data_IF_450104747301
#
_entry.id   IF_450104747301
#
_cell.length_a   1.000
_cell.length_b   1.000
_cell.length_c   1.000
_cell.angle_alpha   90.00
_cell.angle_beta   90.00
_cell.angle_gamma   90.00
#
_symmetry.space_group_name_H-M   'P 1'
#
loop_
_entity.id
_entity.type
_entity.pdbx_description
1 polymer ?
#
# COMPACT_ATOMS: atom_id res chain seq x y z
N UNK A 1 -32.87 -10.19 -27.00
CA UNK A 1 -32.47 -8.80 -26.63
C UNK A 1 -32.01 -8.43 -25.66
N UNK A 2 -30.25 -8.60 -25.36
CA UNK A 2 -29.41 -8.86 -24.09
C UNK A 2 -28.87 -7.37 -24.27
N UNK A 3 -29.79 -6.69 -22.87
CA UNK A 3 -28.92 -5.70 -21.92
C UNK A 3 -27.80 -6.40 -20.96
N UNK A 4 -26.70 -5.29 -22.18
CA UNK A 4 -25.56 -5.33 -21.52
C UNK A 4 -25.37 -4.28 -20.60
N UNK A 5 -25.62 -4.34 -18.87
CA UNK A 5 -25.57 -4.04 -17.91
C UNK A 5 -23.86 -3.43 -17.86
N UNK A 6 -23.23 -2.35 -18.21
CA UNK A 6 -22.26 -1.37 -18.24
C UNK A 6 -21.80 -1.46 -16.94
N UNK A 7 -21.15 -2.22 -16.40
CA UNK A 7 -20.88 -1.78 -14.41
C UNK A 7 -20.28 -0.82 -14.64
N UNK A 8 -20.12 0.50 -14.63
CA UNK A 8 -19.74 1.72 -14.62
C UNK A 8 -18.77 1.21 -13.24
N UNK A 9 -17.64 1.08 -13.23
CA UNK A 9 -16.74 1.06 -11.94
C UNK A 9 -16.48 2.32 -11.40
N UNK A 10 -16.65 2.84 -10.14
CA UNK A 10 -16.00 3.95 -9.88
C UNK A 10 -14.65 4.11 -9.69
N UNK A 11 -14.17 4.97 -10.22
CA UNK A 11 -12.69 4.97 -9.95
C UNK A 11 -12.37 5.98 -8.82
N UNK A 12 -12.21 5.79 -7.91
CA UNK A 12 -11.16 6.23 -6.74
C UNK A 12 -9.82 6.03 -7.25
N UNK A 13 -8.92 6.85 -7.03
CA UNK A 13 -7.31 6.75 -7.16
C UNK A 13 -6.62 6.80 -5.47
N UNK A 14 -6.52 5.55 -5.01
CA UNK A 14 -6.14 5.02 -3.95
C UNK A 14 -4.05 5.60 -4.31
N UNK A 15 -3.89 7.14 -3.94
CA UNK A 15 -2.69 7.56 -4.02
C UNK A 15 -2.10 6.64 -2.60
N UNK A 16 -1.14 6.06 -2.60
CA UNK A 16 -0.12 6.31 -1.42
C UNK A 16 0.48 7.33 -1.14
N UNK A 17 -0.18 8.85 -0.31
CA UNK A 17 0.54 9.90 -0.10
C UNK A 17 1.40 9.67 1.23
N UNK A 18 3.47 9.55 0.35
CA UNK A 18 3.64 9.77 1.27
C UNK A 18 4.24 11.18 1.59
N UNK A 19 3.93 11.38 3.11
CA UNK A 19 4.14 12.84 3.86
C UNK A 19 5.38 12.92 4.49
N UNK A 20 6.48 13.90 4.03
CA UNK A 20 7.36 14.00 5.10
C UNK A 20 6.84 15.30 6.10
N UNK A 21 7.24 15.02 7.32
CA UNK A 21 6.89 15.96 7.94
C UNK A 21 8.16 17.11 8.31
N UNK A 22 8.36 17.94 8.07
CA UNK A 22 9.23 19.14 7.87
C UNK A 22 9.34 19.51 10.04
N UNK A 23 10.50 19.39 10.02
CA UNK A 23 11.12 19.21 11.71
C UNK A 23 10.32 20.79 12.11
N UNK A 24 9.88 21.54 11.59
CA UNK A 24 9.50 23.17 11.67
C UNK A 24 8.31 23.04 12.29
N UNK A 25 7.35 22.39 11.90
CA UNK A 25 5.85 22.20 12.18
C UNK A 25 5.32 21.16 12.39
N UNK A 26 6.13 19.93 12.65
CA UNK A 26 5.32 18.40 12.85
C UNK A 26 3.95 18.54 12.03
N UNK A 27 3.56 18.86 11.49
CA UNK A 27 2.38 18.61 10.56
C UNK A 27 2.44 18.60 9.43
N UNK A 28 1.45 17.87 8.93
CA UNK A 28 1.58 16.99 7.51
C UNK A 28 0.36 17.64 6.86
N UNK A 29 0.14 18.11 5.40
CA UNK A 29 -0.87 18.64 4.85
C UNK A 29 -1.13 17.94 3.57
N UNK A 30 -2.36 17.47 3.40
CA UNK A 30 -2.34 17.09 2.07
C UNK A 30 -3.70 17.24 1.77
N UNK A 31 -4.00 16.56 0.53
CA UNK A 31 -5.89 16.29 -0.08
C UNK A 31 -5.95 15.01 -0.73
N UNK A 32 -7.04 14.84 -0.38
CA UNK A 32 -7.44 12.99 -1.19
C UNK A 32 -8.76 13.32 -1.82
N UNK A 33 -8.47 13.47 -3.08
CA UNK A 33 -10.11 13.65 -4.39
C UNK A 33 -10.44 12.45 -4.53
N UNK A 34 -12.16 12.62 -4.12
CA UNK A 34 -12.88 11.43 -4.33
C UNK A 34 -13.73 12.14 -5.82
N UNK A 35 -13.59 11.02 -6.86
CA UNK A 35 -14.44 11.18 -7.73
C UNK A 35 -15.42 10.12 -8.14
N UNK A 36 -16.94 10.82 -8.65
CA UNK A 36 -17.93 9.81 -8.94
C UNK A 36 -18.36 10.28 -10.39
N UNK A 37 -18.14 9.16 -10.88
CA UNK A 37 -18.03 8.82 -12.54
C UNK A 37 -19.18 8.30 -12.99
N UNK A 38 -20.10 7.83 -11.84
CA UNK A 38 -21.54 7.28 -11.80
C UNK A 38 -22.55 8.16 -12.20
N UNK A 39 -23.87 7.62 -12.57
CA UNK A 39 -24.71 8.25 -12.77
C UNK A 39 -25.91 8.78 -11.15
N UNK A 40 -25.53 8.21 -10.16
CA UNK A 40 -26.20 8.24 -8.91
C UNK A 40 -25.28 9.51 -7.91
N UNK A 41 -25.88 9.99 -7.26
CA UNK A 41 -25.09 10.88 -6.28
C UNK A 41 -24.43 9.93 -4.96
N UNK A 42 -23.65 10.23 -4.82
CA UNK A 42 -22.75 9.27 -3.39
C UNK A 42 -22.87 9.94 -2.05
N UNK A 43 -22.86 9.08 -1.23
CA UNK A 43 -22.74 9.57 -0.03
C UNK A 43 -21.17 8.82 0.54
N UNK A 44 -20.56 9.71 0.85
CA UNK A 44 -19.06 9.40 1.71
C UNK A 44 -19.17 9.46 2.99
N UNK A 45 -18.85 8.66 3.64
CA UNK A 45 -18.22 8.50 5.20
C UNK A 45 -16.78 8.51 5.29
N UNK A 46 -16.32 9.22 6.20
CA UNK A 46 -14.66 9.19 6.41
C UNK A 46 -14.40 8.78 7.91
N UNK A 47 -13.74 7.79 7.67
CA UNK A 47 -13.54 6.98 9.41
C UNK A 47 -11.52 6.84 9.24
N UNK A 48 -10.93 7.00 10.64
CA UNK A 48 -9.58 6.94 10.53
C UNK A 48 -8.86 6.01 11.40
N UNK A 49 -8.03 4.94 10.56
CA UNK A 49 -7.80 4.13 11.89
C UNK A 49 -6.21 3.87 11.59
N UNK A 50 -5.55 3.45 12.72
CA UNK A 50 -3.95 3.00 12.24
C UNK A 50 -3.99 1.40 12.29
N UNK A 51 -2.72 1.07 11.40
CA UNK A 51 -3.17 -0.10 11.00
C UNK A 51 -1.75 -1.09 11.77
N UNK A 52 -1.48 -2.12 11.23
CA UNK A 52 0.36 -2.70 11.66
C UNK A 52 0.03 -4.04 10.07
N UNK A 53 1.45 -4.08 9.66
CA UNK A 53 1.52 -5.07 8.36
C UNK A 53 2.36 -5.99 9.48
N UNK A 54 2.14 -7.26 9.09
CA UNK A 54 3.25 -8.58 9.48
C UNK A 54 4.07 -9.05 8.57
N UNK A 55 5.28 -9.86 9.01
CA UNK A 55 6.35 -9.67 8.09
C UNK A 55 5.94 -10.33 6.20
N UNK A 56 4.57 -11.49 6.73
CA UNK A 56 4.08 -12.09 5.51
C UNK A 56 3.19 -10.55 4.52
N UNK A 57 2.89 -9.76 5.36
CA UNK A 57 2.38 -8.47 4.31
C UNK A 57 0.50 -8.34 4.88
N UNK A 58 0.17 -9.91 6.01
CA UNK A 58 -1.08 -9.37 6.71
C UNK A 58 -1.52 -7.49 7.08
N UNK A 59 -2.23 -6.98 7.11
CA UNK A 59 -2.55 -5.77 7.31
C UNK A 59 -3.84 -6.18 8.57
N UNK A 60 -3.62 -5.59 9.46
CA UNK A 60 -4.50 -5.33 10.37
C UNK A 60 -4.68 -4.21 11.29
N UNK A 61 -5.95 -3.88 10.91
CA UNK A 61 -6.10 -2.34 11.39
C UNK A 61 -6.82 -2.09 13.12
N UNK A 62 -6.74 -1.23 13.71
CA UNK A 62 -7.26 -0.74 14.71
C UNK A 62 -7.42 0.68 14.84
N UNK A 63 -8.22 1.00 16.04
CA UNK A 63 -8.45 2.54 16.05
C UNK A 63 -7.47 3.38 16.04
N UNK A 64 -7.49 4.42 15.77
CA UNK A 64 -6.48 5.31 15.57
C UNK A 64 -5.90 5.59 16.84
N UNK A 65 -4.39 5.61 16.58
CA UNK A 65 -3.24 5.83 18.00
C UNK A 65 -3.20 6.85 18.30
N UNK A 66 -3.38 7.04 19.81
CA UNK A 66 -4.05 7.81 20.48
C UNK A 66 -2.80 9.12 20.09
N UNK A 67 -1.61 9.03 19.68
CA UNK A 67 -0.45 9.89 19.47
C UNK A 67 -0.46 10.17 18.16
N UNK A 68 -1.58 9.44 17.27
CA UNK A 68 -1.51 10.29 15.81
C UNK A 68 -2.53 11.15 15.77
N UNK A 69 -2.56 12.09 15.61
CA UNK A 69 -3.52 13.35 15.08
C UNK A 69 -3.78 13.96 14.03
N UNK A 70 -5.46 13.69 13.60
CA UNK A 70 -5.53 13.73 12.28
C UNK A 70 -7.00 14.89 12.62
N UNK A 71 -6.43 15.87 11.92
CA UNK A 71 -8.02 16.45 11.25
C UNK A 71 -8.30 16.67 9.61
N UNK A 72 -9.74 16.03 9.21
CA UNK A 72 -9.97 16.54 8.11
C UNK A 72 -11.08 17.42 7.63
N UNK A 73 -11.17 18.27 6.56
CA UNK A 73 -11.85 19.17 6.32
C UNK A 73 -13.20 18.79 6.62
N UNK A 74 -13.97 17.37 6.50
CA UNK A 74 -15.15 16.89 6.17
C UNK A 74 -14.84 15.33 6.98
N UNK A 75 -15.83 14.70 7.59
CA UNK A 75 -16.16 13.22 7.63
C UNK A 75 -17.35 12.79 7.12
N UNK A 76 -17.84 13.34 6.39
CA UNK A 76 -18.99 13.36 5.54
C UNK A 76 -19.76 14.25 4.78
N UNK A 77 -19.57 13.61 3.22
CA UNK A 77 -19.88 14.59 2.08
C UNK A 77 -20.97 13.32 1.26
N UNK A 78 -21.43 14.87 0.02
CA UNK A 78 -21.94 14.03 -0.67
C UNK A 78 -21.23 14.33 -2.26
N UNK A 79 -21.43 13.42 -3.37
CA UNK A 79 -20.72 13.85 -4.82
C UNK A 79 -21.89 13.51 -5.58
N UNK A 80 -22.26 14.42 -6.49
CA UNK A 80 -23.65 14.43 -7.56
C UNK A 80 -22.31 13.71 -8.77
N UNK A 81 -23.15 13.28 -9.74
CA UNK A 81 -22.56 12.56 -10.74
C UNK A 81 -21.92 13.28 -11.70
N UNK A 82 -20.94 12.53 -12.19
CA UNK A 82 -19.71 13.11 -12.78
C UNK A 82 -18.97 14.59 -12.17
N UNK A 83 -19.18 14.40 -10.81
CA UNK A 83 -18.31 15.08 -10.17
C UNK A 83 -17.29 14.79 -8.84
N UNK A 84 -16.44 15.91 -8.52
CA UNK A 84 -15.21 15.37 -7.20
C UNK A 84 -15.38 16.26 -6.53
N UNK A 85 -14.78 15.87 -5.17
CA UNK A 85 -14.85 16.06 -3.60
C UNK A 85 -13.34 16.36 -3.26
N UNK A 86 -12.83 17.40 -2.79
CA UNK A 86 -11.67 17.44 -2.25
C UNK A 86 -11.74 17.45 -0.46
N UNK A 87 -11.02 16.79 0.12
CA UNK A 87 -11.00 16.08 1.28
C UNK A 87 -9.67 16.92 2.08
N UNK A 88 -9.65 17.79 2.36
CA UNK A 88 -8.20 18.15 2.58
C UNK A 88 -7.82 17.37 4.59
N UNK A 89 -6.56 17.41 4.29
CA UNK A 89 -6.48 16.72 6.13
C UNK A 89 -4.94 17.52 6.22
N UNK A 90 -5.04 17.68 8.05
CA UNK A 90 -3.64 17.84 8.31
C UNK A 90 -3.62 16.51 9.77
N UNK A 91 -1.97 16.59 9.52
CA UNK A 91 -1.95 15.23 10.46
C UNK A 91 -0.43 15.03 11.32
N UNK A 92 -0.37 15.06 12.25
CA UNK A 92 0.90 14.81 13.18
C UNK A 92 1.17 13.62 13.74
N UNK A 93 1.99 13.68 14.22
CA UNK A 93 1.90 12.68 15.39
C UNK A 93 3.18 12.68 16.26
N UNK A 94 3.36 12.14 17.28
CA UNK A 94 3.84 12.42 18.81
C UNK A 94 5.33 11.99 18.72
N UNK A 95 5.74 10.98 17.35
CA UNK A 95 6.76 10.35 17.06
C UNK A 95 6.44 10.00 15.54
N UNK A 96 8.24 9.92 14.57
CA UNK A 96 7.54 9.67 13.96
C UNK A 96 8.88 8.83 13.17
N UNK A 97 8.82 7.98 11.87
CA UNK A 97 7.57 7.77 11.03
C UNK A 97 6.59 6.91 12.03
N UNK A 98 5.49 7.60 11.66
CA UNK A 98 3.95 7.19 11.72
C UNK A 98 3.27 6.97 10.54
N UNK A 99 2.22 5.99 10.54
CA UNK A 99 1.05 5.65 9.53
C UNK A 99 -0.04 5.15 10.21
N UNK A 100 -0.73 6.19 8.79
CA UNK A 100 -2.91 5.70 9.40
C UNK A 100 -3.20 5.50 7.79
N UNK A 101 -4.45 4.76 7.81
CA UNK A 101 -5.59 4.73 6.72
C UNK A 101 -6.66 6.23 7.21
N UNK A 102 -7.19 6.40 5.86
CA UNK A 102 -8.68 6.80 5.68
C UNK A 102 -9.25 6.18 4.91
N UNK A 103 -10.29 5.55 5.48
CA UNK A 103 -11.44 4.69 5.12
C UNK A 103 -12.26 6.15 4.53
N UNK A 104 -12.71 5.31 2.94
CA UNK A 104 -14.36 6.04 2.55
C UNK A 104 -15.01 5.20 2.61
N UNK A 105 -16.33 5.05 3.40
CA UNK A 105 -17.62 4.27 2.48
C UNK A 105 -18.57 4.79 2.10
N UNK A 106 -18.68 4.37 0.95
CA UNK A 106 -19.65 4.53 0.42
C UNK A 106 -21.33 4.11 0.52
N UNK A 107 -22.24 5.25 0.30
CA UNK A 107 -23.61 4.76 0.38
C UNK A 107 -24.52 5.52 -0.55
N UNK A 108 -25.44 4.73 -0.81
CA UNK A 108 -26.46 5.44 -2.19
C UNK A 108 -26.20 5.03 -3.20
N UNK A 109 -24.87 4.03 -3.63
CA UNK A 109 -26.02 3.21 -4.57
C UNK A 109 -27.26 2.12 -4.53
N UNK A 110 -28.18 2.61 -5.51
CA UNK A 110 -29.28 1.62 -5.36
C UNK A 110 -28.37 0.31 -5.94
N UNK A 111 -28.37 -0.50 -4.77
CA UNK A 111 -28.09 -2.06 -5.36
C UNK A 111 -29.26 -2.97 -4.92
N UNK A 112 -29.72 -2.86 -5.67
CA UNK A 112 -31.12 -3.91 -5.58
C UNK A 112 -30.31 -4.75 -7.00
N UNK A 113 -29.77 -5.55 -7.00
CA UNK A 113 -29.42 -6.83 -7.78
C UNK A 113 -30.87 -7.96 -7.22
N UNK A 114 -31.43 -8.17 -8.20
CA UNK A 114 -32.88 -9.08 -8.73
C UNK A 114 -32.69 -9.93 -7.04
N UNK A 115 -31.36 -9.83 -6.46
CA UNK A 115 -31.18 -11.14 -5.23
C UNK A 115 -31.26 -10.31 -4.17
N UNK A 116 -31.13 -9.00 -3.92
CA UNK A 116 -31.30 -7.79 -2.68
C UNK A 116 -29.73 -7.73 -1.89
N UNK A 117 -28.25 -8.06 -3.24
CA UNK A 117 -27.29 -7.75 -1.86
C UNK A 117 -26.82 -6.69 -2.22
N UNK A 118 -26.50 -6.27 -1.26
CA UNK A 118 -26.03 -4.28 -0.54
C UNK A 118 -24.57 -4.69 -0.64
N UNK A 119 -23.49 -4.09 -1.30
CA UNK A 119 -22.48 -4.18 -1.59
C UNK A 119 -22.13 -2.76 -0.94
N UNK A 120 -21.00 -2.87 0.09
CA UNK A 120 -20.31 -2.11 0.66
C UNK A 120 -19.12 -1.54 -0.14
N UNK A 121 -18.75 -0.88 -0.57
CA UNK A 121 -17.38 -0.17 -0.96
C UNK A 121 -16.65 0.66 0.38
N UNK A 122 -15.37 -0.44 0.29
CA UNK A 122 -14.81 0.34 1.39
C UNK A 122 -13.30 0.74 0.73
N UNK A 123 -12.84 2.20 0.64
CA UNK A 123 -11.80 2.38 -0.06
C UNK A 123 -10.52 3.28 0.58
N UNK A 124 -9.73 2.36 1.00
CA UNK A 124 -8.28 2.92 1.88
C UNK A 124 -7.27 4.09 0.79
N UNK A 125 -7.40 4.72 2.22
CA UNK A 125 -6.28 5.55 1.64
C UNK A 125 -4.92 5.87 2.67
N UNK A 126 -3.80 5.48 2.61
CA UNK A 126 -2.63 5.54 3.31
C UNK A 126 -2.30 6.51 3.15
N UNK A 127 -1.85 6.75 4.70
CA UNK A 127 -0.48 7.89 4.46
C UNK A 127 0.17 8.06 5.78
N UNK A 128 1.48 8.21 5.09
CA UNK A 128 2.78 8.07 5.89
C UNK A 128 3.18 9.39 6.62
N UNK A 129 3.24 9.63 8.14
CA UNK A 129 4.51 10.70 8.38
C UNK A 129 5.88 10.20 8.62
N UNK A 130 6.92 10.54 7.44
CA UNK A 130 7.92 10.28 7.45
C UNK A 130 8.73 11.26 8.21
N UNK A 131 10.20 11.10 8.68
CA UNK A 131 11.22 12.18 8.79
C UNK A 131 11.46 12.29 7.28
N UNK A 132 12.56 13.43 7.48
CA UNK A 132 13.01 13.67 5.90
C UNK A 132 14.47 13.10 5.71
N UNK A 133 14.82 12.19 6.63
CA UNK A 133 16.05 11.60 6.35
C UNK A 133 15.64 10.09 6.09
N UNK A 134 15.50 9.55 4.79
CA UNK A 134 15.73 8.12 4.12
C UNK A 134 15.82 7.26 4.77
N UNK A 135 15.41 6.19 4.54
CA UNK A 135 16.52 5.01 5.24
C UNK A 135 18.08 4.69 4.43
N UNK A 136 19.10 4.71 5.44
CA UNK A 136 20.07 3.92 4.65
C UNK A 136 20.58 2.78 4.36
N UNK A 137 21.53 2.29 2.97
CA UNK A 137 21.81 1.40 2.91
C UNK A 137 22.19 -0.07 3.55
N UNK A 138 22.79 0.57 4.74
CA UNK A 138 23.10 -0.23 5.53
C UNK A 138 22.26 -0.94 6.68
N UNK A 139 21.40 -0.07 6.82
CA UNK A 139 19.92 -0.01 7.49
C UNK A 139 19.23 -1.47 6.95
N UNK A 140 19.32 -1.64 5.71
CA UNK A 140 18.14 -2.52 5.36
C UNK A 140 19.44 -3.82 4.43
N UNK A 141 18.79 -5.21 4.82
CA UNK A 141 19.17 -6.28 4.46
C UNK A 141 18.34 -7.41 3.55
N UNK A 142 18.57 -7.92 2.66
CA UNK A 142 18.31 -9.36 2.65
C UNK A 142 18.90 -10.15 3.18
N UNK A 143 18.11 -11.26 4.05
CA UNK A 143 18.26 -11.67 5.14
C UNK A 143 18.60 -13.19 3.97
N UNK A 144 17.34 -13.71 3.43
CA UNK A 144 17.60 -15.20 2.55
C UNK A 144 16.73 -14.46 1.23
N UNK A 145 17.46 -14.78 0.28
CA UNK A 145 16.67 -15.72 -0.88
C UNK A 145 16.72 -17.22 -1.41
N UNK A 146 15.37 -17.48 -1.37
CA UNK A 146 15.30 -19.08 -1.47
C UNK A 146 13.98 -19.70 -2.83
N UNK A 147 14.71 -20.53 -3.84
CA UNK A 147 13.89 -21.37 -4.54
C UNK A 147 13.41 -22.08 -4.41
N UNK A 148 12.45 -22.21 -4.71
CA UNK A 148 11.26 -23.86 -4.27
C UNK A 148 10.97 -24.40 -6.23
N UNK A 149 12.23 -24.91 -6.48
CA UNK A 149 11.69 -25.96 -7.86
C UNK A 149 10.25 -26.31 -7.83
N UNK A 150 9.72 -27.16 -6.77
CA UNK A 150 8.48 -27.68 -6.79
C UNK A 150 7.38 -26.44 -7.01
N UNK A 151 7.37 -25.73 -6.47
CA UNK A 151 6.29 -24.73 -6.27
C UNK A 151 6.49 -23.69 -7.23
N UNK A 152 7.56 -23.66 -7.76
CA UNK A 152 8.17 -22.20 -8.60
C UNK A 152 8.17 -20.87 -7.80
N UNK A 153 8.90 -21.02 -6.92
CA UNK A 153 8.59 -19.67 -5.91
C UNK A 153 9.96 -19.53 -5.59
N UNK A 154 10.53 -18.17 -5.31
CA UNK A 154 11.71 -17.88 -4.87
C UNK A 154 10.76 -17.22 -3.85
N UNK A 155 11.74 -17.38 -2.42
CA UNK A 155 11.03 -16.54 -1.31
C UNK A 155 12.40 -15.31 -0.57
N UNK A 156 11.76 -14.25 -0.82
CA UNK A 156 12.94 -13.10 -0.21
C UNK A 156 12.32 -12.61 0.95
N UNK A 157 13.15 -12.66 2.06
CA UNK A 157 13.52 -11.94 3.21
C UNK A 157 14.08 -10.39 3.57
N UNK A 158 13.47 -9.27 3.82
CA UNK A 158 14.32 -8.28 3.52
C UNK A 158 14.15 -7.83 5.42
N UNK A 159 15.21 -7.45 5.80
CA UNK A 159 15.15 -6.63 7.21
C UNK A 159 15.33 -5.54 7.13
N UNK A 160 14.82 -4.17 7.72
CA UNK A 160 15.03 -3.10 7.92
C UNK A 160 15.25 -3.03 9.84
N UNK A 161 16.85 -2.71 9.64
CA UNK A 161 17.32 -2.71 11.16
C UNK A 161 17.17 -1.02 11.59
N UNK A 162 16.82 0.01 10.80
CA UNK A 162 16.81 1.49 10.56
C UNK A 162 15.68 1.99 11.26
N UNK A 163 15.39 3.44 11.84
CA UNK A 163 13.84 3.78 12.27
C UNK A 163 13.36 4.34 11.33
N UNK A 164 13.83 4.23 9.93
CA UNK A 164 13.09 5.09 9.02
C UNK A 164 12.30 3.99 8.18
N UNK A 165 11.00 4.14 7.78
CA UNK A 165 10.39 3.27 6.74
C UNK A 165 10.87 3.51 5.54
N UNK A 166 11.02 2.29 4.97
CA UNK A 166 11.44 1.90 3.22
C UNK A 166 10.45 1.27 2.36
N UNK A 167 10.56 1.74 0.77
CA UNK A 167 9.77 1.03 -0.12
C UNK A 167 10.67 0.58 -1.00
N UNK A 168 10.37 -0.82 -0.95
CA UNK A 168 11.14 -1.17 -2.21
C UNK A 168 9.77 -0.93 -3.85
N UNK A 169 10.48 -0.28 -4.64
CA UNK A 169 9.38 -0.15 -5.79
C UNK A 169 9.74 -1.44 -6.59
N UNK A 170 10.64 -2.25 -6.70
CA UNK A 170 10.48 -3.62 -7.43
C UNK A 170 11.35 -3.93 -7.17
N UNK A 171 10.83 -5.68 -7.31
CA UNK A 171 12.10 -6.97 -6.78
C UNK A 171 11.87 -7.82 -8.37
N UNK A 172 13.08 -7.80 -8.99
CA UNK A 172 13.40 -8.45 -10.32
C UNK A 172 14.03 -9.85 -9.63
N UNK A 173 13.94 -10.74 -9.94
CA UNK A 173 14.54 -12.11 -9.88
C UNK A 173 14.90 -12.36 -11.26
N UNK A 174 15.85 -12.72 -11.46
CA UNK A 174 16.53 -13.01 -12.54
C UNK A 174 17.69 -14.98 -13.06
N UNK A 175 17.85 -14.94 -13.88
CA UNK A 175 18.44 -16.28 -14.45
C UNK A 175 19.21 -15.87 -15.58
N UNK A 176 19.95 -16.78 -16.40
CA UNK A 176 20.57 -16.55 -17.65
C UNK A 176 20.05 -16.26 -18.62
N UNK A 177 18.77 -16.68 -18.47
CA UNK A 177 17.51 -16.57 -20.13
C UNK A 177 16.69 -15.59 -19.44
N UNK A 178 16.08 -16.22 -18.30
CA UNK A 178 14.42 -15.92 -17.68
C UNK A 178 14.56 -14.93 -16.44
N UNK A 179 13.31 -13.52 -16.48
CA UNK A 179 13.40 -12.61 -15.57
C UNK A 179 11.89 -12.84 -15.41
N UNK A 180 11.37 -12.41 -14.02
CA UNK A 180 10.54 -12.16 -13.36
C UNK A 180 10.71 -10.98 -12.45
N UNK A 181 9.59 -10.26 -12.57
CA UNK A 181 8.90 -8.91 -11.90
C UNK A 181 7.88 -9.05 -10.84
N UNK A 182 8.45 -8.75 -9.28
CA UNK A 182 7.36 -8.19 -8.81
C UNK A 182 7.46 -7.29 -8.21
N UNK A 183 5.88 -6.22 -7.49
CA UNK A 183 5.31 -5.26 -7.65
C UNK A 183 6.01 -4.74 -6.35
N UNK A 184 6.48 -3.51 -6.39
CA UNK A 184 6.79 -3.07 -4.70
C UNK A 184 5.91 -3.25 -3.37
N UNK A 185 6.79 -2.93 -2.76
CA UNK A 185 6.08 -3.25 -1.23
C UNK A 185 6.65 -2.72 -0.06
N UNK A 186 5.99 -2.33 1.28
CA UNK A 186 6.83 -1.45 2.27
C UNK A 186 7.96 -2.18 3.01
N UNK A 187 8.65 -1.53 3.82
CA UNK A 187 9.19 -2.32 4.42
C UNK A 187 9.98 -1.44 6.09
N UNK A 188 8.86 -1.88 7.15
CA UNK A 188 8.59 -0.88 8.34
C UNK A 188 9.60 -0.81 9.21
N UNK A 189 9.89 0.45 9.86
CA UNK A 189 11.09 0.20 10.53
C UNK A 189 11.56 -0.55 11.92
N UNK A 190 12.62 -1.11 11.81
CA UNK A 190 12.72 -2.25 12.94
C UNK A 190 12.05 -3.52 12.64
N UNK A 191 11.41 -4.15 11.32
CA UNK A 191 10.54 -5.20 11.15
C UNK A 191 11.42 -5.84 9.81
N UNK A 192 10.86 -7.10 9.86
CA UNK A 192 10.89 -7.69 8.23
C UNK A 192 10.27 -7.67 7.62
N UNK A 193 10.40 -8.51 6.29
CA UNK A 193 9.31 -8.13 5.36
C UNK A 193 9.38 -9.86 4.61
N UNK A 194 8.79 -10.54 4.55
CA UNK A 194 8.96 -11.85 3.46
C UNK A 194 7.60 -11.52 2.47
N UNK A 195 8.23 -11.91 1.06
CA UNK A 195 7.98 -11.99 -0.50
C UNK A 195 7.57 -13.12 -1.11
N UNK A 196 6.42 -13.25 -1.60
CA UNK A 196 7.14 -14.22 -2.38
C UNK A 196 7.09 -14.50 -4.04
N UNK A 197 7.27 -14.81 -4.53
CA UNK A 197 7.77 -14.01 -6.44
C UNK A 197 7.52 -15.51 -7.05
N UNK A 198 6.30 -15.88 -7.85
CA UNK A 198 6.17 -16.82 -8.83
C UNK A 198 7.30 -16.74 -10.08
N UNK A 199 8.16 -17.71 -10.25
CA UNK A 199 9.10 -18.04 -11.04
C UNK A 199 8.52 -18.98 -12.09
N UNK A 200 8.13 -18.39 -12.86
CA UNK A 200 7.81 -18.67 -14.70
C UNK A 200 8.95 -19.32 -15.38
N UNK A 201 10.15 -18.98 -15.12
CA UNK A 201 11.47 -19.41 -16.02
C UNK A 201 11.48 -20.98 -16.42
N UNK A 202 12.40 -21.60 -17.15
CA UNK A 202 12.66 -23.29 -17.24
C UNK A 202 13.95 -23.35 -16.68
N UNK A 203 15.06 -22.77 -16.24
CA UNK A 203 15.85 -22.51 -15.38
C UNK A 203 15.60 -22.15 -14.06
N UNK A 204 16.11 -22.39 -12.87
CA UNK A 204 16.24 -21.86 -11.91
C UNK A 204 16.88 -20.22 -11.88
N UNK A 205 16.51 -19.57 -10.73
CA UNK A 205 16.68 -18.34 -10.85
C UNK A 205 18.10 -18.27 -10.28
N UNK A 206 19.39 -17.29 -10.14
CA UNK A 206 20.25 -17.16 -9.53
C UNK A 206 20.68 -15.68 -8.55
N UNK A 207 19.44 -15.08 -8.76
CA UNK A 207 19.91 -13.65 -8.38
C UNK A 207 18.39 -12.84 -8.40
N UNK A 208 18.24 -11.78 -6.95
CA UNK A 208 16.86 -11.36 -6.81
C UNK A 208 17.58 -9.77 -6.59
N UNK A 209 17.51 -8.77 -7.29
CA UNK A 209 17.25 -7.18 -7.20
C UNK A 209 16.08 -6.77 -6.71
N UNK A 210 16.21 -5.33 -5.55
CA UNK A 210 15.53 -5.04 -4.91
C UNK A 210 15.74 -3.47 -5.37
N UNK A 211 14.80 -2.72 -6.37
CA UNK A 211 15.01 -1.33 -6.62
C UNK A 211 14.47 -0.42 -5.10
N UNK A 212 14.85 0.22 -4.72
CA UNK A 212 14.68 1.46 -3.96
C UNK A 212 15.44 3.06 -4.73
N UNK A 213 15.09 3.82 -4.12
CA UNK A 213 15.39 5.19 -4.01
C UNK A 213 16.31 5.48 -2.85
N UNK A 214 17.79 5.72 -2.95
CA UNK A 214 18.47 5.57 -4.06
C UNK A 214 19.34 4.89 -4.53
N UNK A 215 18.94 3.88 -3.71
CA UNK A 215 19.96 2.53 -4.58
C UNK A 215 19.22 1.26 -4.44
N UNK A 216 20.25 0.44 -5.24
CA UNK A 216 19.26 -1.33 -4.94
C UNK A 216 20.27 -2.03 -3.91
N UNK A 217 19.64 -3.03 -3.84
CA UNK A 217 19.96 -4.27 -2.63
C UNK A 217 20.02 -5.35 -4.00
N UNK A 218 21.17 -6.20 -4.04
CA UNK A 218 21.58 -7.77 -4.80
C UNK A 218 21.68 -8.46 -3.59
N UNK A 219 21.01 -9.97 -4.21
CA UNK A 219 21.43 -10.81 -3.38
C UNK A 219 21.46 -12.25 -4.29
N UNK A 220 22.62 -13.53 -4.33
CA UNK A 220 22.10 -14.51 -5.00
C UNK A 220 21.28 -15.34 -3.97
N UNK A 221 20.20 -16.25 -5.75
CA UNK A 221 19.15 -17.04 -4.77
C UNK A 221 19.68 -18.43 -4.56
N UNK A 222 19.52 -19.14 -2.94
CA UNK A 222 19.96 -20.22 -3.10
C UNK A 222 18.90 -21.61 -3.59
N UNK A 223 18.70 -22.40 -4.04
CA UNK A 223 17.89 -23.50 -4.49
C UNK A 223 17.67 -23.90 -2.85
N UNK A 224 16.53 -24.65 -2.28
CA UNK A 224 16.04 -25.64 -1.86
C UNK A 224 16.14 -27.16 -2.66
N UNK A 225 17.16 -27.61 -1.82
CA UNK A 225 16.83 -28.81 -2.18
C UNK A 225 15.59 -29.77 -1.82
N UNK A 226 15.22 -30.69 -3.15
CA UNK A 226 14.22 -31.50 -3.47
C UNK A 226 13.59 -32.10 -2.31
#
# INVERSE_FOLDING_TARGET
>A
MLCTLSLQAQTVRPLIDENIVQQRDKKARGKIEYVNDGLEPLTVTLDTQSFTVSDTGEISYTPLNSSIHVKLSDSSFRILPKQSYLVFYEASADTIPAWFIVYATFAGYKETTAEGLKIHLLLPHTIYLLPKQGVKKEELTVKTAKYDPQAKVVTVRVQNTGPAFCRVLEADVTSVRDQATSNGFPVFPHSEREIEIPWPGSAGPNKVVLQLEPFHLEQGIQSIAP
#
